data_IF_476544475079
#
_entry.id   IF_476544475079
#
_cell.length_a   1.000
_cell.length_b   1.000
_cell.length_c   1.000
_cell.angle_alpha   90.00
_cell.angle_beta   90.00
_cell.angle_gamma   90.00
#
_symmetry.space_group_name_H-M   'P 1'
#
loop_
_entity.id
_entity.type
_entity.pdbx_description
1 polymer ?
#
# COMPACT_ATOMS: atom_id res chain seq x y z
N UNK A 1 -29.31 12.90 5.04
CA UNK A 1 -27.75 13.07 4.79
C UNK A 1 -26.97 13.90 6.25
N UNK A 2 -27.84 13.17 7.84
CA UNK A 2 -27.34 13.68 8.69
C UNK A 2 -26.39 12.74 9.62
N UNK A 3 -26.03 11.77 9.34
CA UNK A 3 -25.52 10.95 10.53
C UNK A 3 -24.16 10.33 9.40
N UNK A 4 -24.72 10.03 7.99
CA UNK A 4 -23.39 9.70 7.77
C UNK A 4 -22.02 10.45 7.19
N UNK A 5 -22.84 11.63 6.71
CA UNK A 5 -21.49 13.11 6.87
C UNK A 5 -20.65 13.46 8.29
N UNK A 6 -21.69 13.29 9.51
CA UNK A 6 -20.90 12.86 10.28
C UNK A 6 -19.99 12.14 10.96
N UNK A 7 -20.26 10.90 10.88
CA UNK A 7 -19.45 9.76 10.20
C UNK A 7 -18.10 9.54 9.90
N UNK A 8 -18.37 10.25 8.13
CA UNK A 8 -17.11 10.42 7.50
C UNK A 8 -16.16 12.20 7.57
N UNK A 9 -17.22 12.68 8.12
CA UNK A 9 -16.52 14.20 8.52
C UNK A 9 -16.14 14.35 9.80
N UNK A 10 -14.50 14.29 10.12
CA UNK A 10 -13.68 14.63 11.27
C UNK A 10 -12.85 14.99 11.49
N UNK A 11 -12.02 16.03 12.08
CA UNK A 11 -11.14 16.41 12.07
C UNK A 11 -9.48 15.98 12.81
N UNK A 12 -9.32 15.57 12.01
CA UNK A 12 -7.86 14.92 13.00
C UNK A 12 -6.58 15.78 12.52
N UNK A 13 -5.98 15.84 13.65
CA UNK A 13 -4.76 16.48 13.63
C UNK A 13 -3.72 16.10 12.65
N UNK A 14 -2.97 16.09 11.67
CA UNK A 14 -1.90 15.60 11.44
C UNK A 14 -0.44 15.82 11.92
N UNK A 15 -0.14 14.95 12.46
CA UNK A 15 1.23 15.04 13.13
C UNK A 15 1.93 14.57 12.67
N UNK A 16 2.82 15.04 11.45
CA UNK A 16 3.92 14.51 10.46
C UNK A 16 5.15 14.26 11.15
N UNK A 17 5.31 14.43 12.64
CA UNK A 17 6.78 13.65 13.43
C UNK A 17 6.72 12.39 13.38
N UNK A 18 4.55 11.47 13.72
CA UNK A 18 4.38 10.46 13.91
C UNK A 18 4.89 9.51 12.63
N UNK A 19 4.33 10.21 11.55
CA UNK A 19 4.02 9.24 10.01
C UNK A 19 5.75 9.59 9.93
N UNK A 20 6.90 10.19 10.09
CA UNK A 20 8.25 10.31 9.84
C UNK A 20 8.95 9.26 10.62
N UNK A 21 8.34 9.16 11.77
CA UNK A 21 8.98 8.02 12.94
C UNK A 21 8.64 6.76 12.18
N UNK A 22 7.07 6.29 11.78
CA UNK A 22 6.58 5.21 11.57
C UNK A 22 7.12 4.90 10.14
N UNK A 23 7.63 5.83 9.28
CA UNK A 23 8.48 5.82 8.03
C UNK A 23 9.94 4.69 8.28
N UNK A 24 10.40 5.73 9.14
CA UNK A 24 12.08 5.51 9.58
C UNK A 24 12.12 4.16 9.98
N UNK A 25 10.85 3.67 11.03
CA UNK A 25 10.93 2.42 11.12
C UNK A 25 10.48 1.60 10.61
N UNK A 26 10.08 1.33 9.49
CA UNK A 26 9.37 0.74 8.34
C UNK A 26 10.85 0.53 7.80
N UNK A 27 11.58 1.73 7.23
CA UNK A 27 12.50 1.26 6.67
C UNK A 27 13.75 0.79 6.89
N UNK A 28 13.82 0.69 8.40
CA UNK A 28 14.66 -0.08 9.18
C UNK A 28 14.52 -1.12 9.52
N UNK A 29 13.30 -1.78 9.61
CA UNK A 29 12.60 -3.33 9.73
C UNK A 29 12.84 -3.92 8.60
N UNK A 30 12.87 -2.87 7.15
CA UNK A 30 12.51 -3.74 6.12
C UNK A 30 14.01 -3.59 5.92
N UNK A 31 14.82 -2.82 5.96
CA UNK A 31 16.68 -3.25 5.53
C UNK A 31 17.78 -4.07 6.11
N UNK A 32 16.84 -4.65 7.64
CA UNK A 32 17.37 -5.61 8.64
C UNK A 32 16.72 -6.92 8.30
N UNK A 33 15.66 -7.06 7.05
CA UNK A 33 14.86 -8.35 7.37
C UNK A 33 15.28 -9.28 6.88
N UNK A 34 16.45 -9.89 6.69
CA UNK A 34 17.36 -11.06 6.75
C UNK A 34 18.03 -11.16 8.63
N UNK A 35 17.82 -10.56 9.42
CA UNK A 35 18.04 -11.13 10.54
C UNK A 35 17.12 -11.21 11.95
N UNK A 36 17.33 -12.57 12.23
CA UNK A 36 16.50 -12.80 13.29
C UNK A 36 15.35 -12.58 13.69
N UNK A 37 14.75 -11.17 14.15
CA UNK A 37 13.43 -11.66 14.33
C UNK A 37 12.77 -10.82 13.21
N UNK A 38 13.45 -9.83 13.07
CA UNK A 38 13.05 -9.06 11.80
C UNK A 38 12.45 -9.10 10.65
N UNK A 39 12.64 -10.56 9.91
CA UNK A 39 11.82 -11.14 8.99
C UNK A 39 10.09 -11.35 9.52
N UNK A 40 9.83 -11.26 10.33
CA UNK A 40 8.54 -11.45 11.18
C UNK A 40 8.11 -9.84 11.01
N UNK A 41 8.45 -9.32 11.51
CA UNK A 41 7.90 -8.03 11.86
C UNK A 41 7.90 -6.87 10.23
N UNK A 42 9.01 -7.51 9.86
CA UNK A 42 8.79 -6.92 8.01
C UNK A 42 7.55 -7.50 7.34
N UNK A 43 7.34 -8.61 7.80
CA UNK A 43 6.04 -9.15 6.98
C UNK A 43 4.87 -8.07 7.81
N UNK A 44 4.71 -8.20 8.76
CA UNK A 44 3.56 -7.07 9.54
C UNK A 44 3.71 -6.16 9.13
N UNK A 45 4.51 -5.10 9.41
CA UNK A 45 4.77 -3.26 8.31
C UNK A 45 4.38 -3.64 6.85
N UNK A 46 4.90 -4.69 6.02
CA UNK A 46 4.77 -4.45 4.48
C UNK A 46 3.70 -4.86 4.35
N UNK A 47 2.81 -5.19 5.15
CA UNK A 47 1.20 -5.70 4.98
C UNK A 47 0.30 -4.98 3.95
N UNK A 48 0.78 -3.60 4.28
CA UNK A 48 -0.67 -3.05 4.26
C UNK A 48 0.45 -2.25 2.95
N UNK A 49 1.58 -1.50 2.79
CA UNK A 49 1.98 -1.92 1.37
C UNK A 49 1.91 -2.83 0.18
N UNK A 50 2.33 -3.82 0.61
CA UNK A 50 2.44 -5.26 -0.58
C UNK A 50 0.85 -5.36 -0.90
N UNK A 51 0.16 -5.10 -0.16
CA UNK A 51 -1.17 -5.24 -0.52
C UNK A 51 -2.13 -4.47 -1.33
N UNK A 52 -1.50 -2.71 -0.93
CA UNK A 52 -1.78 -2.23 -1.94
C UNK A 52 -1.11 -2.04 -2.99
N UNK A 53 0.29 -2.14 -2.97
CA UNK A 53 1.03 -2.51 -4.47
C UNK A 53 0.30 -3.56 -5.18
N UNK A 54 -0.03 -5.07 -4.74
CA UNK A 54 -0.46 -6.16 -5.65
C UNK A 54 -2.10 -5.51 -5.98
N UNK A 55 -2.81 -4.89 -5.14
CA UNK A 55 -3.63 -4.23 -5.54
C UNK A 55 -3.75 -3.17 -6.55
N UNK A 56 -3.18 -2.60 -6.76
CA UNK A 56 -2.77 -1.71 -7.88
C UNK A 56 -2.99 -2.73 -9.21
N UNK A 57 -2.21 -3.25 -8.75
CA UNK A 57 -2.28 -4.65 -10.20
C UNK A 57 -3.34 -4.91 -10.48
N UNK A 58 -4.19 -5.67 -9.71
CA UNK A 58 -5.65 -5.79 -10.18
C UNK A 58 -6.82 -4.29 -10.59
N UNK A 59 -6.53 -3.37 -10.00
CA UNK A 59 -7.45 -2.20 -10.00
C UNK A 59 -6.97 -1.88 -11.79
N UNK A 60 -5.66 -2.30 -12.15
CA UNK A 60 -5.50 -1.26 -13.43
C UNK A 60 -5.76 -2.34 -14.61
N UNK A 61 -5.27 -4.00 -13.62
CA UNK A 61 -6.08 -4.79 -15.02
C UNK A 61 -7.22 -4.99 -14.82
N UNK A 62 -7.88 -4.40 -14.23
CA UNK A 62 -9.78 -4.57 -14.33
C UNK A 62 -9.79 -3.54 -15.16
N UNK A 63 -9.74 -1.99 -15.15
CA UNK A 63 -9.67 -0.98 -15.70
C UNK A 63 -9.39 -0.96 -17.62
N UNK A 64 -8.31 -1.71 -17.51
CA UNK A 64 -7.70 -2.33 -18.83
C UNK A 64 -8.29 -3.17 -19.44
N UNK A 65 -10.02 -3.78 -18.60
CA UNK A 65 -10.56 -4.56 -19.66
C UNK A 65 -10.07 -6.51 -19.21
N UNK A 66 -9.01 -6.44 -18.36
CA UNK A 66 -8.73 -7.91 -17.65
C UNK A 66 -9.66 -8.57 -16.63
N UNK A 67 -9.27 -9.23 -16.50
CA UNK A 67 -9.88 -10.21 -15.09
C UNK A 67 -8.32 -11.00 -14.12
N UNK A 68 -8.79 -10.32 -12.83
CA UNK A 68 -7.88 -11.11 -11.73
C UNK A 68 -8.30 -12.03 -11.28
N UNK A 69 -7.70 -12.89 -10.68
CA UNK A 69 -7.99 -13.90 -10.44
C UNK A 69 -7.23 -14.52 -9.05
N UNK A 70 -6.53 -13.76 -8.69
CA UNK A 70 -5.89 -14.50 -7.14
C UNK A 70 -4.98 -12.99 -6.74
N UNK A 71 -5.14 -12.73 -5.06
CA UNK A 71 -4.03 -11.68 -5.00
C UNK A 71 -3.69 -12.80 -3.65
N UNK A 72 -2.42 -13.04 -3.66
CA UNK A 72 -1.48 -13.57 -2.63
C UNK A 72 -0.70 -12.62 -1.85
N UNK A 73 -1.10 -12.25 -0.08
CA UNK A 73 0.28 -11.88 0.39
C UNK A 73 1.05 -13.29 1.07
N UNK A 74 2.27 -13.39 0.83
CA UNK A 74 3.36 -14.54 1.37
C UNK A 74 3.71 -13.55 2.93
N UNK A 75 2.76 -15.11 3.67
CA UNK A 75 3.00 -14.44 5.53
C UNK A 75 4.03 -15.25 6.20
N UNK A 76 5.02 -16.06 5.60
CA UNK A 76 6.04 -16.46 5.92
C UNK A 76 7.42 -16.30 5.57
N UNK A 77 8.00 -16.63 6.74
CA UNK A 77 9.91 -15.56 6.34
C UNK A 77 10.22 -16.81 5.24
N UNK A 78 9.89 -17.92 5.54
CA UNK A 78 10.83 -19.36 4.50
C UNK A 78 10.44 -19.16 3.25
N UNK A 79 8.55 -18.88 3.21
CA UNK A 79 8.51 -18.61 1.80
C UNK A 79 8.39 -17.42 1.22
N UNK A 80 8.94 -16.68 1.71
CA UNK A 80 9.64 -14.98 0.95
C UNK A 80 11.28 -15.45 0.57
N UNK A 81 11.85 -16.55 1.53
CA UNK A 81 13.11 -16.53 1.38
C UNK A 81 13.51 -17.61 0.00
N UNK A 82 12.41 -17.98 0.02
CA UNK A 82 12.32 -19.32 -0.98
C UNK A 82 11.99 -18.61 -2.52
N UNK A 83 11.07 -17.68 -2.32
CA UNK A 83 10.06 -17.27 -3.61
C UNK A 83 10.67 -16.02 -4.07
N UNK A 84 11.74 -15.05 -3.48
CA UNK A 84 12.25 -13.59 -3.08
C UNK A 84 11.37 -13.03 -3.39
N UNK A 85 9.46 -13.62 -3.08
CA UNK A 85 8.40 -12.45 -3.47
C UNK A 85 7.96 -12.27 -2.11
N UNK A 86 7.16 -11.18 -1.70
CA UNK A 86 6.42 -10.51 -0.59
C UNK A 86 4.85 -10.80 -0.85
N UNK A 87 4.43 -10.48 -2.01
CA UNK A 87 2.91 -10.92 -2.57
C UNK A 87 3.43 -11.03 -4.34
N UNK A 88 2.22 -11.30 -4.54
CA UNK A 88 1.77 -11.46 -6.11
C UNK A 88 0.45 -11.40 -6.78
N UNK A 89 0.04 -10.98 -7.45
CA UNK A 89 -1.33 -10.87 -8.14
C UNK A 89 -1.48 -11.87 -9.33
N UNK A 90 -2.50 -12.90 -9.36
CA UNK A 90 -2.63 -13.20 -10.44
C UNK A 90 -3.35 -12.73 -11.05
N UNK A 91 -3.33 -12.00 -12.30
CA UNK A 91 -4.18 -11.31 -13.69
C UNK A 91 -3.94 -11.66 -15.06
N UNK A 92 -5.17 -11.46 -15.54
CA UNK A 92 -5.07 -12.18 -17.09
C UNK A 92 -5.66 -10.47 -17.95
N UNK A 93 -4.53 -10.68 -19.14
CA UNK A 93 -4.91 -9.49 -19.93
C UNK A 93 -5.05 -10.04 -21.11
N UNK A 94 -6.42 -9.51 -22.10
CA UNK A 94 -6.36 -9.59 -23.23
C UNK A 94 -5.38 -9.04 -24.31
N UNK A 95 -4.63 -7.80 -23.83
CA UNK A 95 -3.82 -7.51 -24.72
C UNK A 95 -2.64 -7.10 -24.13
N UNK A 96 -1.24 -6.61 -24.71
CA UNK A 96 -0.51 -6.44 -24.40
C UNK A 96 -0.17 -4.81 -23.65
N UNK A 97 -1.02 -4.07 -24.17
CA UNK A 97 -1.02 -2.87 -23.65
C UNK A 97 -1.53 -2.86 -22.28
N UNK A 98 -2.93 -3.58 -21.86
CA UNK A 98 -3.71 -3.90 -20.67
C UNK A 98 -2.26 -5.07 -19.59
N UNK A 99 -1.90 -5.32 -20.07
CA UNK A 99 -1.15 -6.13 -19.21
C UNK A 99 0.22 -5.02 -18.77
N UNK A 100 0.25 -4.60 -19.56
CA UNK A 100 1.09 -2.97 -19.51
C UNK A 100 0.53 -2.29 -18.35
N UNK A 101 -0.28 -1.82 -18.80
CA UNK A 101 -1.32 -0.98 -17.59
C UNK A 101 -0.87 -1.53 -16.46
N UNK A 102 -1.40 -2.86 -16.15
CA UNK A 102 -1.60 -3.77 -14.99
C UNK A 102 -0.23 -3.97 -14.25
N UNK A 103 0.95 -3.97 -14.67
CA UNK A 103 2.36 -4.27 -14.47
C UNK A 103 2.45 -2.58 -14.09
N UNK A 104 2.48 -1.60 -14.83
CA UNK A 104 2.82 -0.10 -14.71
C UNK A 104 1.61 -0.04 -12.72
N UNK A 105 0.72 -0.37 -13.03
CA UNK A 105 -0.31 0.34 -11.71
C UNK A 105 0.54 -0.22 -10.48
N UNK A 106 0.86 -1.55 -10.43
CA UNK A 106 1.38 -1.66 -9.20
C UNK A 106 1.92 -1.03 -8.31
N UNK A 107 3.08 -0.04 -8.97
CA UNK A 107 4.14 0.75 -8.81
C UNK A 107 3.48 2.51 -8.44
N UNK A 108 2.12 2.02 -9.07
CA UNK A 108 1.75 3.32 -8.94
C UNK A 108 0.85 3.75 -7.51
N UNK A 109 0.14 2.35 -7.42
CA UNK A 109 -0.47 2.64 -6.28
C UNK A 109 -0.33 2.75 -4.73
N UNK A 110 0.93 2.54 -3.88
CA UNK A 110 1.53 2.86 -3.03
C UNK A 110 1.28 4.77 -2.63
N UNK A 111 2.34 5.15 -3.86
CA UNK A 111 2.16 6.90 -3.89
C UNK A 111 0.83 7.20 -4.11
N UNK A 112 0.13 6.59 -5.08
CA UNK A 112 -1.87 7.47 -4.66
C UNK A 112 -2.49 7.56 -3.69
N UNK A 113 -2.29 6.45 -2.83
CA UNK A 113 -2.61 6.14 -1.81
C UNK A 113 -2.55 6.36 -0.39
N UNK A 114 -1.27 7.01 -0.66
CA UNK A 114 -0.23 7.92 -0.04
C UNK A 114 -0.70 9.10 0.09
N UNK A 115 -0.80 9.75 -1.20
CA UNK A 115 -1.19 11.11 -1.54
C UNK A 115 -2.79 11.34 -1.18
N UNK A 116 -4.01 10.41 -1.68
CA UNK A 116 -5.12 9.99 -1.47
C UNK A 116 -5.45 10.74 0.48
N UNK A 117 -4.57 9.52 0.96
CA UNK A 117 -4.83 9.62 2.22
C UNK A 117 -4.46 11.16 3.01
N UNK A 118 -3.21 11.87 2.11
CA UNK A 118 -3.05 13.47 2.91
C UNK A 118 -4.57 14.50 2.40
N UNK A 119 -4.56 13.95 1.24
CA UNK A 119 -5.87 14.87 1.07
C UNK A 119 -7.44 14.34 2.09
N UNK A 120 -7.82 13.46 2.47
CA UNK A 120 -8.27 13.20 3.29
C UNK A 120 -8.65 13.72 4.85
N UNK A 121 -7.11 13.86 5.05
CA UNK A 121 -7.05 14.61 6.00
C UNK A 121 -6.99 16.34 5.96
N UNK A 122 -6.17 16.59 4.83
CA UNK A 122 -6.51 18.12 4.08
C UNK A 122 -8.36 18.60 4.05
N UNK A 123 -8.94 17.66 3.58
CA UNK A 123 -10.54 18.17 3.26
C UNK A 123 -11.17 17.38 4.23
N UNK A 124 -10.70 17.12 5.63
CA UNK A 124 -11.22 16.56 6.75
C UNK A 124 -12.06 15.57 6.26
N UNK A 125 -11.72 14.54 5.70
CA UNK A 125 -12.50 13.21 5.94
C UNK A 125 -11.37 11.80 5.42
N UNK A 126 -10.83 11.69 7.03
CA UNK A 126 -10.08 10.85 7.32
C UNK A 126 -10.56 9.95 6.87
N UNK A 127 -11.96 9.43 7.37
CA UNK A 127 -12.78 8.39 7.48
C UNK A 127 -12.94 7.14 6.58
N UNK A 128 -12.75 8.20 5.48
CA UNK A 128 -13.33 7.79 4.08
C UNK A 128 -12.11 7.12 3.47
N UNK A 129 -10.86 7.40 3.25
CA UNK A 129 -9.36 6.69 3.93
C UNK A 129 -9.52 5.48 4.13
N UNK A 130 -9.78 5.16 5.47
CA UNK A 130 -9.97 4.25 6.01
C UNK A 130 -10.78 3.08 5.54
N UNK A 131 -12.55 4.03 4.96
CA UNK A 131 -13.59 2.82 4.70
C UNK A 131 -12.90 2.52 3.34
N UNK A 132 -12.07 3.50 2.36
CA UNK A 132 -11.34 2.73 0.95
C UNK A 132 -10.35 1.80 1.32
N UNK A 133 -9.76 1.56 2.47
CA UNK A 133 -8.57 0.51 3.00
C UNK A 133 -9.78 -0.62 3.41
N UNK A 134 -10.72 -0.38 4.07
CA UNK A 134 -11.48 -1.59 4.25
C UNK A 134 -12.33 -2.45 3.17
N UNK A 135 -12.68 -1.51 1.78
CA UNK A 135 -13.22 -1.74 0.86
C UNK A 135 -12.49 -2.91 -0.28
N UNK A 136 -11.44 -2.57 0.22
CA UNK A 136 -9.93 -2.75 -0.92
C UNK A 136 -9.61 -4.20 0.47
N UNK A 137 -9.40 -4.43 1.57
CA UNK A 137 -9.21 -5.88 2.33
C UNK A 137 -10.70 -6.35 2.18
N UNK A 138 -11.33 -6.08 2.19
CA UNK A 138 -12.78 -7.19 1.67
C UNK A 138 -12.57 -7.45 0.60
N UNK A 139 -12.50 -6.40 -0.62
CA UNK A 139 -11.80 -7.12 -2.03
C UNK A 139 -10.85 -7.98 -1.70
N UNK A 140 -10.07 -8.01 -1.51
CA UNK A 140 -8.75 -9.14 -1.25
C UNK A 140 -9.49 -10.63 -0.58
N UNK A 141 -10.49 -10.33 0.58
CA UNK A 141 -10.56 -11.44 1.18
C UNK A 141 -11.85 -12.58 0.40
N UNK A 142 -12.17 -11.31 -0.57
CA UNK A 142 -12.98 -12.86 -1.96
C UNK A 142 -11.97 -13.24 -2.92
N UNK A 143 -11.19 -12.75 -2.96
CA UNK A 143 -10.21 -12.99 -4.43
C UNK A 143 -9.43 -14.08 -3.83
N UNK A 144 -8.70 -13.82 -2.72
CA UNK A 144 -7.37 -14.79 -2.08
C UNK A 144 -7.23 -15.93 -2.16
N UNK A 145 -6.65 -16.82 -2.64
CA UNK A 145 -6.49 -18.36 -2.38
C UNK A 145 -6.55 -18.70 -0.96
N UNK A 146 -5.42 -17.49 -0.29
CA UNK A 146 -4.89 -17.74 0.99
C UNK A 146 -6.31 -17.03 2.30
N UNK A 147 -6.89 -17.82 2.79
CA UNK A 147 -8.00 -17.12 3.55
C UNK A 147 -8.00 -17.17 4.86
N UNK A 148 -6.96 -17.62 5.76
CA UNK A 148 -6.70 -17.45 6.98
C UNK A 148 -6.05 -16.46 7.68
N UNK A 149 -5.05 -16.27 7.52
CA UNK A 149 -4.12 -14.47 7.64
C UNK A 149 -5.59 -13.47 7.90
N UNK A 150 -6.23 -13.08 6.49
CA UNK A 150 -7.01 -12.32 6.31
C UNK A 150 -8.32 -12.16 6.99
N UNK A 151 -9.02 -13.70 7.29
CA UNK A 151 -9.59 -13.94 8.19
C UNK A 151 -9.07 -13.69 9.63
N UNK A 152 -8.27 -13.63 9.46
CA UNK A 152 -8.23 -13.24 11.21
C UNK A 152 -8.02 -12.00 11.45
N UNK A 153 -7.70 -10.90 10.15
CA UNK A 153 -7.75 -9.67 10.16
C UNK A 153 -8.92 -9.55 10.57
N UNK A 154 -9.84 -10.13 9.82
CA UNK A 154 -11.41 -9.27 9.50
C UNK A 154 -12.16 -10.15 11.14
N UNK A 155 -11.79 -10.82 11.69
CA UNK A 155 -11.95 -11.15 12.77
C UNK A 155 -11.67 -10.09 13.67
N UNK A 156 -10.29 -9.78 13.93
CA UNK A 156 -10.22 -8.59 14.94
C UNK A 156 -10.80 -7.21 14.67
N UNK A 157 -10.92 -6.70 13.38
CA UNK A 157 -11.50 -5.42 13.10
C UNK A 157 -12.87 -5.67 13.47
N UNK A 158 -13.58 -6.58 13.21
CA UNK A 158 -14.93 -6.42 13.92
C UNK A 158 -14.58 -6.61 14.96
N UNK A 159 -14.14 -7.35 15.85
CA UNK A 159 -13.96 -7.38 17.64
C UNK A 159 -14.02 -5.66 17.59
N UNK A 160 -12.82 -4.81 17.28
CA UNK A 160 -12.94 -4.13 17.77
C UNK A 160 -13.74 -2.36 16.80
N UNK A 161 -14.06 -3.03 16.10
CA UNK A 161 -15.38 -2.45 15.58
C UNK A 161 -16.80 -2.14 16.95
N UNK A 162 -16.75 -3.87 17.10
CA UNK A 162 -17.90 -4.00 18.44
C UNK A 162 -17.45 -3.52 19.25
N UNK A 163 -16.62 -3.57 19.83
CA UNK A 163 -16.06 -2.84 21.09
C UNK A 163 -16.52 -1.67 20.97
N UNK A 164 -16.05 -0.73 19.58
CA UNK A 164 -16.13 0.77 19.71
C UNK A 164 -17.88 1.32 19.53
N UNK A 165 -18.35 0.37 18.79
CA UNK A 165 -20.34 0.95 18.83
C UNK A 165 -20.42 0.21 20.58
N UNK A 166 -20.35 -0.46 20.82
CA UNK A 166 -20.58 -0.14 22.44
C UNK A 166 -20.19 0.34 23.02
N UNK A 167 -18.80 1.36 23.49
CA UNK A 167 -18.87 2.42 23.81
C UNK A 167 -19.31 3.84 23.41
N UNK A 168 -19.95 4.27 23.97
CA UNK A 168 -20.31 5.81 23.86
C UNK A 168 -19.07 6.86 23.79
N UNK A 169 -18.00 6.36 23.72
CA UNK A 169 -16.76 7.22 23.88
C UNK A 169 -16.37 7.72 23.01
N UNK A 170 -17.18 8.94 22.18
CA UNK A 170 -16.55 9.60 20.52
C UNK A 170 -14.93 9.80 21.19
N UNK A 171 -14.20 9.89 21.91
CA UNK A 171 -13.21 10.07 21.80
C UNK A 171 -12.43 9.38 21.41
N UNK A 172 -12.37 7.85 22.15
CA UNK A 172 -11.87 6.47 21.64
C UNK A 172 -11.94 6.30 20.20
N UNK A 173 -13.03 6.29 19.30
CA UNK A 173 -13.18 6.41 17.66
C UNK A 173 -12.16 8.12 17.29
N UNK A 174 -12.12 8.79 17.40
CA UNK A 174 -11.33 9.67 17.12
C UNK A 174 -9.62 9.05 17.27
N UNK A 175 -9.30 8.69 18.50
CA UNK A 175 -8.08 7.95 18.71
C UNK A 175 -7.44 6.88 17.67
N UNK A 176 -8.66 5.94 17.61
CA UNK A 176 -8.63 5.00 16.53
C UNK A 176 -8.41 5.39 15.37
N UNK A 177 -9.03 5.87 14.96
CA UNK A 177 -8.67 6.67 13.14
C UNK A 177 -7.58 7.50 13.08
N UNK A 178 -7.27 8.50 14.05
CA UNK A 178 -5.94 9.02 14.29
C UNK A 178 -5.10 8.34 14.31
N UNK A 179 -4.59 7.28 14.90
CA UNK A 179 -3.40 6.45 15.06
C UNK A 179 -3.72 5.39 14.22
N UNK A 180 -4.32 4.71 13.10
CA UNK A 180 -4.66 3.94 11.98
C UNK A 180 -4.40 4.91 10.80
N UNK A 181 -4.53 6.01 10.82
CA UNK A 181 -4.44 7.11 9.66
C UNK A 181 -2.84 7.23 9.75
N UNK A 182 -2.24 7.68 10.86
CA UNK A 182 -0.60 7.81 10.69
C UNK A 182 0.42 6.41 10.50
N UNK A 183 -0.55 5.54 11.11
CA UNK A 183 -0.23 3.94 10.89
C UNK A 183 0.29 4.01 9.34
N UNK A 184 -0.85 3.66 8.25
CA UNK A 184 -1.24 3.90 7.40
C UNK A 184 -0.21 4.87 6.25
N UNK A 185 -0.55 5.71 7.14
CA UNK A 185 0.66 7.19 5.92
C UNK A 185 1.96 6.79 5.80
N UNK A 186 2.39 6.44 7.54
CA UNK A 186 3.59 6.00 8.13
C UNK A 186 4.25 5.06 7.39
N UNK A 187 3.66 3.78 7.11
CA UNK A 187 4.08 2.46 6.42
C UNK A 187 4.17 3.13 4.55
N UNK A 188 3.04 3.73 4.11
CA UNK A 188 3.39 4.06 3.05
C UNK A 188 4.07 4.67 2.68
N UNK A 189 4.28 6.09 3.68
CA UNK A 189 5.75 6.80 3.18
C UNK A 189 7.58 6.18 2.95
N UNK A 190 7.30 5.56 4.06
CA UNK A 190 8.49 3.97 3.96
C UNK A 190 8.27 3.66 3.21
N UNK A 191 7.72 2.98 2.14
CA UNK A 191 7.64 1.65 1.37
C UNK A 191 7.54 2.84 -0.67
N UNK A 192 7.26 4.10 -0.11
CA UNK A 192 7.42 5.58 -1.62
C UNK A 192 8.97 4.97 -1.37
N UNK A 193 9.67 5.63 -0.10
CA UNK A 193 10.92 5.86 -0.17
C UNK A 193 11.90 4.54 -0.25
N UNK A 194 11.42 3.67 0.55
CA UNK A 194 12.43 2.34 0.02
C UNK A 194 11.78 2.01 -1.60
N UNK A 195 10.87 1.65 -1.84
CA UNK A 195 11.02 1.49 -3.18
C UNK A 195 10.83 2.37 -4.35
N UNK A 196 11.81 3.39 -3.99
CA UNK A 196 12.21 4.12 -4.84
C UNK A 196 13.72 3.78 -4.95
N UNK A 197 14.28 3.59 -3.79
CA UNK A 197 15.64 3.22 -3.69
C UNK A 197 16.02 1.65 -4.09
N UNK A 198 14.63 0.94 -4.24
CA UNK A 198 15.05 -0.59 -4.76
C UNK A 198 14.51 -0.26 -6.39
N UNK A 199 14.20 0.45 -6.92
CA UNK A 199 13.74 0.80 -8.09
C UNK A 199 14.85 1.20 -9.16
N UNK A 200 15.64 1.70 -8.28
CA UNK A 200 17.31 2.11 -8.54
C UNK A 200 17.98 1.46 -9.03
N UNK A 201 18.04 0.29 -7.73
CA UNK A 201 18.72 -1.13 -7.81
C UNK A 201 18.68 -1.82 -8.91
N UNK A 202 16.94 -1.98 -8.93
CA UNK A 202 16.66 -3.05 -9.72
C UNK A 202 16.97 -2.65 -10.97
N UNK A 203 17.28 -1.00 -11.52
CA UNK A 203 17.24 -0.53 -12.95
C UNK A 203 18.98 -0.90 -13.05
N UNK A 204 19.60 -0.70 -12.46
CA UNK A 204 21.32 -0.97 -12.87
C UNK A 204 21.59 -1.85 -11.77
N UNK A 205 21.04 -2.82 -11.31
CA UNK A 205 21.83 -4.01 -11.01
C UNK A 205 22.27 -4.68 -12.39
N UNK A 206 23.67 -5.02 -12.59
CA UNK A 206 23.70 -6.01 -13.64
C UNK A 206 23.15 -7.76 -13.80
N UNK A 207 22.80 -8.43 -12.54
CA UNK A 207 21.91 -9.22 -12.41
C UNK A 207 20.81 -9.23 -13.26
N UNK A 208 20.58 -10.13 -13.99
CA UNK A 208 18.90 -10.45 -14.69
C UNK A 208 18.06 -10.67 -13.79
N UNK A 209 17.29 -9.83 -12.81
CA UNK A 209 16.21 -10.11 -11.65
C UNK A 209 14.66 -9.88 -12.54
N UNK A 210 14.15 -10.91 -12.77
CA UNK A 210 12.89 -10.32 -13.22
C UNK A 210 11.96 -9.40 -12.29
N UNK A 211 11.44 -8.43 -12.77
CA UNK A 211 10.57 -7.59 -11.92
C UNK A 211 9.71 -6.79 -12.81
N UNK A 212 8.35 -6.09 -12.48
CA UNK A 212 8.03 -5.64 -13.09
C UNK A 212 8.47 -4.45 -14.21
N UNK A 213 9.35 -3.82 -13.97
CA UNK A 213 10.14 -3.06 -14.91
C UNK A 213 10.92 -3.81 -15.93
N UNK A 214 11.44 -5.32 -15.89
CA UNK A 214 11.69 -5.83 -16.90
C UNK A 214 10.64 -6.94 -17.87
N UNK A 215 9.78 -6.81 -16.99
CA UNK A 215 8.51 -7.17 -17.62
C UNK A 215 7.78 -6.29 -18.62
N UNK A 216 7.74 -4.56 -18.32
CA UNK A 216 7.27 -3.93 -19.23
C UNK A 216 8.42 -3.47 -20.00
N UNK A 217 9.82 -3.72 -20.20
CA UNK A 217 10.39 -3.62 -21.46
C UNK A 217 10.22 -4.68 -21.92
N UNK A 218 10.25 -5.78 -21.88
CA UNK A 218 9.35 -7.36 -22.98
C UNK A 218 7.95 -6.89 -23.64
N UNK A 219 7.41 -6.21 -22.69
CA UNK A 219 5.88 -6.19 -23.41
C UNK A 219 5.78 -5.20 -24.63
N UNK A 220 6.84 -3.67 -23.93
CA UNK A 220 6.62 -2.15 -25.02
C UNK A 220 7.34 -1.87 -25.54
N UNK A 221 8.76 -3.26 -25.17
CA UNK A 221 10.17 -2.85 -25.78
C UNK A 221 11.02 -1.46 -25.77
N UNK A 222 10.40 -0.92 -24.52
CA UNK A 222 10.78 0.27 -24.16
C UNK A 222 11.59 0.13 -22.93
N UNK A 223 13.04 0.70 -22.51
CA UNK A 223 13.85 0.40 -21.50
C UNK A 223 13.38 0.78 -20.16
N UNK A 224 13.64 -0.38 -19.70
CA UNK A 224 13.30 0.11 -18.10
C UNK A 224 13.49 0.38 -17.05
N UNK A 225 14.44 1.42 -17.49
CA UNK A 225 14.97 3.01 -17.23
C UNK A 225 13.90 3.83 -16.87
N UNK A 226 13.54 4.21 -18.23
CA UNK A 226 12.11 4.97 -18.54
C UNK A 226 10.81 4.83 -17.58
N UNK A 227 10.84 4.04 -17.06
CA UNK A 227 9.25 3.24 -16.08
C UNK A 227 10.26 3.45 -15.06
N UNK A 228 11.44 3.63 -14.61
CA UNK A 228 11.92 3.52 -13.75
C UNK A 228 11.58 4.59 -13.14
N UNK A 229 12.11 6.19 -13.70
CA UNK A 229 12.16 7.56 -14.04
C UNK A 229 10.77 8.09 -13.76
N UNK A 230 9.92 7.40 -14.08
CA UNK A 230 8.78 8.15 -13.99
C UNK A 230 7.69 7.27 -12.68
N UNK A 231 8.50 6.14 -12.21
CA UNK A 231 7.84 5.87 -10.68
C UNK A 231 8.86 6.18 -10.29
N UNK A 232 9.91 6.63 -9.78
CA UNK A 232 10.53 7.57 -9.01
C UNK A 232 10.20 8.88 -8.75
N UNK A 233 9.82 9.56 -9.94
CA UNK A 233 9.45 10.73 -9.87
C UNK A 233 7.61 11.13 -9.47
N UNK A 234 7.21 10.17 -9.75
CA UNK A 234 5.43 9.98 -8.99
C UNK A 234 5.60 10.06 -7.23
N UNK A 235 6.85 9.03 -6.88
CA UNK A 235 7.35 9.11 -5.82
C UNK A 235 7.60 9.73 -5.05
N UNK A 236 8.48 10.86 -6.02
CA UNK A 236 9.20 12.37 -5.16
C UNK A 236 8.38 13.11 -5.15
N UNK A 237 7.30 13.00 -6.57
CA UNK A 237 6.48 14.14 -6.15
C UNK A 237 5.07 14.12 -5.26
N UNK A 238 4.43 12.79 -5.04
CA UNK A 238 3.68 12.79 -4.29
C UNK A 238 4.69 13.31 -2.61
N UNK A 239 5.98 12.60 -2.31
CA UNK A 239 6.66 13.14 -1.13
C UNK A 239 6.76 14.76 -0.85
N UNK A 240 7.51 15.64 -2.07
CA UNK A 240 7.35 16.82 -1.92
C UNK A 240 6.13 17.01 -1.93
N UNK A 241 4.54 16.74 -2.37
CA UNK A 241 3.08 17.66 -1.85
C UNK A 241 2.95 17.44 -0.50
N UNK A 242 3.74 16.55 0.24
CA UNK A 242 3.21 15.93 1.62
C UNK A 242 3.74 17.35 2.03
N UNK A 243 5.29 17.46 2.06
CA UNK A 243 5.79 18.44 2.56
C UNK A 243 5.34 20.04 2.83
N UNK A 244 5.26 19.83 0.91
CA UNK A 244 4.75 21.24 0.70
C UNK A 244 3.21 21.80 1.02
N UNK A 245 2.02 20.82 1.23
CA UNK A 245 0.87 21.25 1.71
C UNK A 245 1.03 20.95 3.77
N UNK A 246 2.05 20.33 4.59
CA UNK A 246 2.59 20.52 5.60
C UNK A 246 3.13 21.68 6.24
N UNK A 247 4.16 21.97 5.05
CA UNK A 247 5.10 23.01 6.06
C UNK A 247 4.85 24.71 4.82
N UNK A 248 4.40 24.77 3.95
CA UNK A 248 3.80 25.96 2.71
C UNK A 248 2.42 25.92 2.94
N UNK A 249 1.48 25.90 3.86
CA UNK A 249 0.14 26.14 3.82
C UNK A 249 -0.27 27.00 2.88
#
# INVERSE_FOLDING_TARGET
MTKVNAFFSSSIQLHLYWIIFIAILYIVIHTYRNKSINPILDIYFNYIPVLTHEFGHILFNKLSGGKPRDLVIVATPSERLATSQQGFAITQSKTSLGQSITTFGGYVMPALMLFLGFLSIKYQYPSLFITAYLLMFTYFLYLTSRKLLPIIIVILLVALLYCLFQSDNQRMILYIVTVTQHFILGVLLGEVLQSSWTIFKLTFSENRVSWDGSTLKELTHIPTFVYSVIWIAINLFTVYQLFKTYFLP
#
